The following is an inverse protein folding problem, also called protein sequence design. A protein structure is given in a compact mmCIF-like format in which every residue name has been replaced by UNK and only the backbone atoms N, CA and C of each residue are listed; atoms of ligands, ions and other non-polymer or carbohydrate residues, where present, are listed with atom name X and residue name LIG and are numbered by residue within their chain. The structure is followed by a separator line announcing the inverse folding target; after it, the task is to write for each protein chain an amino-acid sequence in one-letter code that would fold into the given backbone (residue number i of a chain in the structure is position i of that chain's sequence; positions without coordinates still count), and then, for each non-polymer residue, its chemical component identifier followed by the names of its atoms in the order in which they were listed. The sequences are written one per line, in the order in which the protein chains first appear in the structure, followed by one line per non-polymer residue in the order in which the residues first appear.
data_IF_463561086085
#
_entry.id   IF_463561086085
#
_cell.length_a   1.000
_cell.length_b   1.000
_cell.length_c   1.000
_cell.angle_alpha   90.00
_cell.angle_beta   90.00
_cell.angle_gamma   90.00
#
_symmetry.space_group_name_H-M   'P 1'
#
loop_
_entity.id
_entity.type
_entity.pdbx_description
1 polymer ?
#
# COMPACT_ATOMS: atom_id res chain seq x y z
N UNK A 1 1.12 -32.14 11.51
CA UNK A 1 1.53 -30.54 10.91
C UNK A 1 3.29 -30.75 11.27
N UNK A 2 4.11 -31.01 10.40
CA UNK A 2 5.00 -31.25 10.37
C UNK A 2 6.13 -29.58 10.74
N UNK A 3 7.16 -29.58 11.49
CA UNK A 3 8.01 -28.27 12.09
C UNK A 3 7.97 -27.38 10.85
N UNK A 4 7.96 -27.50 9.73
CA UNK A 4 8.28 -26.94 8.04
C UNK A 4 6.99 -26.34 7.34
N UNK A 5 5.51 -27.54 7.70
CA UNK A 5 4.51 -26.49 7.59
C UNK A 5 3.88 -26.14 8.47
N UNK A 6 4.24 -25.82 9.83
CA UNK A 6 4.19 -24.41 10.40
C UNK A 6 4.81 -23.39 10.06
N UNK A 7 5.95 -23.38 9.61
CA UNK A 7 6.54 -22.30 8.97
C UNK A 7 5.36 -21.62 7.56
N UNK A 8 5.19 -22.19 6.73
CA UNK A 8 3.81 -22.25 5.85
C UNK A 8 3.10 -21.60 6.26
N UNK A 9 2.21 -21.95 7.85
CA UNK A 9 1.06 -21.88 8.20
C UNK A 9 0.96 -20.48 8.53
N UNK A 10 2.12 -20.25 9.28
CA UNK A 10 2.58 -18.41 9.86
C UNK A 10 3.19 -17.45 8.93
N UNK A 11 3.27 -17.86 7.46
CA UNK A 11 4.03 -17.12 6.86
C UNK A 11 2.65 -16.34 6.56
N UNK A 12 3.41 -14.98 5.87
CA UNK A 12 2.53 -13.99 5.70
C UNK A 12 2.09 -13.59 4.30
N UNK A 13 2.91 -14.59 3.57
CA UNK A 13 2.34 -14.75 2.09
C UNK A 13 1.01 -15.58 1.50
N UNK A 14 0.00 -15.98 1.46
CA UNK A 14 -0.62 -16.65 0.87
C UNK A 14 -0.20 -17.75 -0.22
N UNK A 15 -0.53 -19.42 1.02
CA UNK A 15 -0.06 -20.46 0.00
C UNK A 15 -1.02 -21.08 -0.27
N UNK A 16 -1.27 -21.87 -1.59
CA UNK A 16 -2.00 -23.02 -1.51
C UNK A 16 -1.57 -23.77 -2.60
N UNK A 17 -2.17 -25.43 -1.73
CA UNK A 17 -1.50 -26.65 -2.93
C UNK A 17 -2.96 -27.29 -3.39
N UNK A 18 -2.75 -27.26 -5.20
CA UNK A 18 -4.35 -28.05 -5.60
C UNK A 18 -3.79 -29.19 -6.23
N UNK A 19 -5.00 -30.18 -5.96
CA UNK A 19 -4.72 -31.31 -7.09
C UNK A 19 -4.52 -31.01 -8.59
N UNK A 20 -4.18 -32.01 -9.50
CA UNK A 20 -4.72 -31.48 -10.43
C UNK A 20 -6.04 -31.67 -11.10
N UNK A 21 -7.12 -31.91 -9.96
CA UNK A 21 -8.55 -31.31 -10.62
C UNK A 21 -8.90 -29.67 -10.35
N UNK A 22 -7.95 -29.09 -9.98
CA UNK A 22 -7.90 -27.79 -9.13
C UNK A 22 -8.63 -27.74 -7.70
N UNK A 23 -8.96 -28.69 -6.78
CA UNK A 23 -9.37 -28.98 -5.63
C UNK A 23 -8.10 -28.59 -4.74
N UNK A 24 -8.28 -28.08 -4.00
CA UNK A 24 -6.65 -27.47 -2.96
C UNK A 24 -7.30 -28.35 -1.86
N UNK A 25 -5.88 -29.17 -1.51
CA UNK A 25 -5.17 -30.00 -0.84
C UNK A 25 -5.08 -29.90 0.71
N UNK A 26 -4.71 -28.05 0.64
CA UNK A 26 -4.18 -27.57 1.44
C UNK A 26 -4.06 -26.07 1.61
N UNK A 27 -4.06 -25.31 2.21
CA UNK A 27 -3.50 -23.81 2.04
C UNK A 27 -3.26 -23.38 3.72
N UNK A 28 -2.43 -21.84 3.78
CA UNK A 28 -2.43 -21.62 4.90
C UNK A 28 -3.31 -20.27 5.03
N UNK A 29 -3.11 -20.30 6.70
CA UNK A 29 -4.60 -18.45 7.19
C UNK A 29 -4.46 -18.10 6.32
N UNK A 30 -3.55 -17.33 6.02
CA UNK A 30 -3.25 -15.96 4.76
C UNK A 30 -4.10 -16.59 3.50
N UNK A 31 -3.97 -17.24 2.89
CA UNK A 31 -4.84 -17.86 1.93
C UNK A 31 -6.41 -18.38 2.38
N UNK A 32 -6.54 -18.62 3.43
CA UNK A 32 -8.09 -18.90 3.69
C UNK A 32 -8.62 -17.07 3.68
N UNK A 33 -7.80 -15.95 4.11
CA UNK A 33 -8.48 -14.97 3.93
C UNK A 33 -8.73 -14.24 2.65
N UNK A 34 -7.41 -14.39 1.60
CA UNK A 34 -7.33 -14.30 0.62
C UNK A 34 -8.73 -14.89 -0.84
N UNK A 35 -9.17 -16.84 -0.27
CA UNK A 35 -9.83 -16.94 -0.75
C UNK A 35 -11.75 -16.08 -0.76
N UNK A 36 -11.55 -15.19 0.13
CA UNK A 36 -12.85 -14.16 0.55
C UNK A 36 -12.95 -13.21 -0.67
N UNK A 37 -11.96 -12.93 -1.88
CA UNK A 37 -11.83 -12.28 -2.83
C UNK A 37 -11.50 -12.35 -4.58
N UNK A 38 -10.72 -13.85 -4.24
CA UNK A 38 -10.93 -14.97 -5.53
C UNK A 38 -11.42 -16.09 -5.51
N UNK A 39 -12.05 -16.56 -6.53
CA UNK A 39 -12.37 -17.70 -6.70
C UNK A 39 -11.35 -19.30 -6.33
N UNK A 40 -11.22 -20.04 -5.81
CA UNK A 40 -10.24 -20.92 -5.57
C UNK A 40 -9.86 -21.62 -6.95
N UNK A 41 -11.00 -21.67 -8.37
CA UNK A 41 -10.68 -21.95 -9.47
C UNK A 41 -10.05 -21.04 -10.14
N UNK A 42 -10.53 -19.42 -10.20
CA UNK A 42 -9.41 -18.54 -11.01
C UNK A 42 -7.75 -18.75 -9.99
N UNK A 43 -7.52 -18.87 -9.01
CA UNK A 43 -6.72 -19.19 -8.22
C UNK A 43 -5.14 -20.29 -8.72
N UNK A 44 -6.14 -21.63 -9.26
CA UNK A 44 -5.54 -22.74 -10.31
C UNK A 44 -5.06 -22.22 -11.20
N UNK A 45 -6.20 -21.58 -12.32
CA UNK A 45 -5.44 -21.15 -13.83
C UNK A 45 -4.45 -20.82 -13.43
N UNK A 46 -4.15 -19.49 -12.17
CA UNK A 46 -2.85 -18.68 -12.46
C UNK A 46 -1.97 -19.39 -12.27
N UNK A 47 -1.85 -20.89 -11.02
CA UNK A 47 -1.43 -21.70 -10.97
C UNK A 47 -0.69 -22.33 -12.50
N UNK A 48 -1.46 -22.74 -12.40
CA UNK A 48 -0.76 -23.73 -14.10
C UNK A 48 -0.34 -22.38 -15.30
N UNK A 49 -1.00 -21.28 -15.55
CA UNK A 49 -1.12 -20.48 -16.80
C UNK A 49 0.98 -19.95 -16.01
N UNK A 50 1.28 -19.88 -14.58
CA UNK A 50 2.46 -19.65 -14.30
C UNK A 50 3.43 -20.58 -14.34
N UNK A 51 3.32 -21.87 -14.18
CA UNK A 51 3.66 -23.13 -13.58
C UNK A 51 5.23 -23.35 -14.78
N UNK A 52 6.42 -23.62 -14.51
CA UNK A 52 7.54 -24.15 -15.15
C UNK A 52 6.77 -24.92 -16.23
N UNK A 53 7.89 -25.50 -17.45
CA UNK A 53 7.06 -26.00 -18.69
C UNK A 53 7.84 -27.39 -18.16
N UNK A 54 9.05 -27.54 -16.82
CA UNK A 54 9.69 -28.78 -16.37
C UNK A 54 8.78 -28.70 -14.76
N UNK A 55 9.02 -29.83 -14.31
CA UNK A 55 8.95 -30.00 -12.92
C UNK A 55 9.63 -29.31 -12.37
N UNK A 56 9.74 -28.60 -11.44
CA UNK A 56 10.32 -27.90 -10.35
C UNK A 56 9.03 -26.39 -9.84
N UNK A 57 10.34 -25.18 -9.31
CA UNK A 57 9.53 -24.34 -9.20
C UNK A 57 10.18 -23.05 -9.90
N UNK A 58 8.94 -21.99 -10.09
CA UNK A 58 9.40 -20.84 -11.01
C UNK A 58 8.53 -19.94 -10.33
N UNK A 59 9.71 -18.58 -10.11
CA UNK A 59 9.02 -17.50 -9.07
C UNK A 59 9.10 -16.56 -10.29
N UNK A 60 7.52 -15.62 -10.62
CA UNK A 60 7.48 -14.83 -11.61
C UNK A 60 6.77 -13.07 -11.22
N UNK A 61 7.58 -12.37 -11.24
CA UNK A 61 7.28 -10.84 -11.17
C UNK A 61 6.27 -10.31 -11.48
N UNK A 62 4.68 -10.48 -11.07
CA UNK A 62 3.71 -10.00 -11.72
C UNK A 62 2.99 -9.57 -10.83
N UNK A 63 2.40 -8.27 -11.54
CA UNK A 63 1.29 -7.50 -10.41
C UNK A 63 0.10 -7.93 -10.46
N UNK A 64 -0.49 -8.42 -9.18
CA UNK A 64 -1.95 -9.10 -9.02
C UNK A 64 -2.39 -8.14 -7.89
N UNK A 65 -3.82 -7.76 -8.55
CA UNK A 65 -4.80 -6.99 -7.63
C UNK A 65 -6.11 -8.06 -7.37
N UNK A 66 -6.10 -8.07 -6.14
CA UNK A 66 -7.55 -9.07 -5.78
C UNK A 66 -7.78 -8.81 -4.60
N UNK A 67 -8.59 -7.24 -4.88
CA UNK A 67 -9.67 -6.65 -4.11
C UNK A 67 -8.81 -5.47 -3.06
N UNK A 68 -8.42 -6.21 -1.82
CA UNK A 68 -7.41 -5.46 -0.65
C UNK A 68 -6.15 -6.03 -0.60
N UNK A 69 -5.93 -7.27 -1.35
CA UNK A 69 -4.84 -7.49 -1.73
C UNK A 69 -4.12 -7.35 -2.62
N UNK A 70 -2.51 -7.06 -2.55
CA UNK A 70 -1.51 -6.74 -3.81
C UNK A 70 -0.58 -7.78 -4.02
N UNK A 71 0.40 -7.87 -5.02
CA UNK A 71 1.01 -9.19 -4.77
C UNK A 71 1.78 -8.60 -5.67
N UNK A 72 3.36 -8.46 -5.89
CA UNK A 72 4.66 -8.79 -6.74
C UNK A 72 4.94 -9.61 -7.20
N UNK A 73 4.62 -10.40 -6.62
CA UNK A 73 5.36 -12.05 -7.40
C UNK A 73 4.87 -13.35 -6.94
N UNK A 74 4.41 -14.16 -7.88
CA UNK A 74 4.25 -15.52 -7.40
C UNK A 74 5.20 -16.33 -7.72
N UNK A 75 5.38 -17.38 -6.76
CA UNK A 75 6.09 -18.75 -7.27
C UNK A 75 5.27 -19.91 -7.20
N UNK A 76 5.20 -20.57 -8.50
CA UNK A 76 4.17 -21.73 -8.44
C UNK A 76 5.54 -23.00 -8.77
N UNK A 77 4.96 -24.01 -8.18
CA UNK A 77 5.83 -25.43 -8.11
C UNK A 77 5.10 -26.16 -8.32
N UNK A 78 5.66 -27.88 -8.92
CA UNK A 78 5.55 -29.13 -8.66
C UNK A 78 5.87 -30.47 -8.84
N UNK A 79 5.88 -31.09 -8.44
CA UNK A 79 7.20 -32.14 -8.69
C UNK A 79 6.48 -33.57 -9.46
N UNK A 80 5.08 -33.49 -9.51
CA UNK A 80 4.41 -34.22 -10.57
C UNK A 80 3.58 -34.08 -11.23
N UNK A 81 2.41 -34.48 -11.96
CA UNK A 81 1.27 -34.38 -12.66
C UNK A 81 0.19 -34.01 -11.25
N UNK A 82 0.53 -34.30 -10.22
CA UNK A 82 -0.95 -34.88 -9.39
C UNK A 82 -1.06 -33.48 -8.24
N UNK A 83 0.18 -32.90 -8.74
CA UNK A 83 0.12 -31.91 -7.38
C UNK A 83 0.56 -30.48 -7.64
N UNK A 84 -0.16 -29.06 -7.98
CA UNK A 84 0.51 -27.97 -8.16
C UNK A 84 0.45 -27.01 -6.69
N UNK A 85 1.51 -26.47 -6.26
CA UNK A 85 1.46 -25.30 -5.58
C UNK A 85 1.55 -23.77 -6.12
N UNK A 86 0.80 -22.42 -5.24
CA UNK A 86 0.99 -21.37 -5.75
C UNK A 86 1.40 -20.59 -4.40
N UNK A 87 2.70 -20.17 -4.16
CA UNK A 87 2.76 -19.03 -2.94
C UNK A 87 2.67 -17.61 -3.80
N UNK A 88 1.65 -16.28 -3.29
CA UNK A 88 1.50 -15.38 -3.75
C UNK A 88 2.68 -14.42 -2.34
N UNK A 89 3.58 -13.79 -2.97
CA UNK A 89 4.29 -12.14 -2.82
C UNK A 89 3.26 -11.25 -2.26
N UNK A 90 2.76 -10.73 -1.00
CA UNK A 90 2.08 -9.83 -0.84
C UNK A 90 3.29 -8.32 -1.26
N UNK A 91 2.88 -7.29 -1.29
CA UNK A 91 3.18 -6.36 -1.18
C UNK A 91 3.14 -6.12 0.38
N UNK A 92 4.39 -5.52 0.65
CA UNK A 92 4.26 -5.11 2.53
C UNK A 92 3.89 -4.35 2.56
N UNK A 93 2.64 -4.42 2.80
CA UNK A 93 1.55 -3.55 3.70
C UNK A 93 2.53 -2.95 4.84
N UNK A 94 3.29 -2.31 4.94
CA UNK A 94 3.97 -1.52 5.67
C UNK A 94 3.62 -1.73 6.97
N UNK A 95 4.06 -2.82 7.82
CA UNK A 95 4.14 -2.82 8.90
C UNK A 95 4.58 -1.86 10.04
N UNK A 96 3.13 -1.05 10.04
CA UNK A 96 3.36 0.17 11.12
C UNK A 96 4.78 -0.37 12.32
N UNK A 97 5.53 0.42 12.41
CA UNK A 97 6.74 0.41 13.27
C UNK A 97 5.82 2.05 14.38
N UNK A 98 5.22 0.87 15.61
CA UNK A 98 4.54 2.06 16.10
C UNK A 98 4.22 2.55 16.23
N UNK A 99 3.87 3.73 15.77
CA UNK A 99 3.64 5.00 15.15
C UNK A 99 3.36 5.83 16.87
N UNK A 100 4.64 6.38 17.47
CA UNK A 100 4.34 7.27 18.33
C UNK A 100 3.31 8.20 18.51
N UNK A 101 2.24 8.45 19.37
CA UNK A 101 1.87 9.43 19.15
C UNK A 101 2.37 10.67 19.44
N UNK A 102 3.13 11.29 18.27
CA UNK A 102 3.87 12.60 19.16
C UNK A 102 3.02 13.83 18.07
N UNK A 103 2.69 14.99 18.21
CA UNK A 103 1.83 15.94 17.77
C UNK A 103 0.97 16.76 18.44
N UNK A 104 0.33 17.58 17.67
CA UNK A 104 -0.52 18.32 18.31
C UNK A 104 -1.83 18.16 17.49
N UNK A 105 -3.09 17.91 18.02
CA UNK A 105 -4.36 18.68 17.40
C UNK A 105 -4.66 19.74 16.43
N UNK A 106 -4.40 19.16 15.51
CA UNK A 106 -4.16 19.87 14.12
C UNK A 106 -5.44 20.09 13.20
N UNK A 107 -5.66 21.17 12.53
CA UNK A 107 -6.43 21.42 11.45
C UNK A 107 -5.56 20.76 10.15
N UNK A 108 -5.75 20.01 9.43
CA UNK A 108 -5.48 19.24 8.36
C UNK A 108 -5.17 20.38 6.89
N UNK A 109 -6.30 20.65 6.75
CA UNK A 109 -6.15 21.47 5.66
C UNK A 109 -5.39 22.83 5.96
N UNK A 110 -5.09 23.82 6.96
CA UNK A 110 -4.44 24.48 7.47
C UNK A 110 -2.80 24.13 7.21
N UNK A 111 -2.40 23.20 7.63
CA UNK A 111 -1.30 22.94 6.74
C UNK A 111 -0.71 22.55 5.25
N UNK A 112 -2.13 21.75 4.89
CA UNK A 112 -1.77 21.72 3.36
C UNK A 112 -1.85 22.70 2.73
N UNK A 113 -2.67 23.98 3.04
CA UNK A 113 -3.00 25.56 2.40
C UNK A 113 -1.27 26.29 2.83
N UNK A 114 -0.73 25.86 4.06
CA UNK A 114 0.14 26.81 4.59
C UNK A 114 1.35 26.34 3.25
N UNK A 115 1.23 24.93 2.69
CA UNK A 115 2.65 24.53 2.23
C UNK A 115 2.25 24.72 0.88
N UNK A 116 0.99 24.57 -0.27
CA UNK A 116 0.30 25.77 -1.13
C UNK A 116 0.67 26.78 -1.12
N UNK A 117 0.47 27.89 -0.34
CA UNK A 117 0.85 28.70 -0.29
C UNK A 117 2.22 29.80 -0.10
N UNK A 118 2.91 28.79 0.27
CA UNK A 118 4.52 28.29 0.37
C UNK A 118 5.31 28.14 -0.86
N UNK A 119 5.15 27.29 -1.65
CA UNK A 119 4.98 26.73 -3.22
C UNK A 119 4.71 27.96 -4.08
N UNK A 120 3.61 28.30 -3.86
CA UNK A 120 3.10 29.18 -4.69
C UNK A 120 3.33 30.55 -4.73
N UNK A 121 4.30 30.80 -3.81
CA UNK A 121 5.52 32.38 -3.95
C UNK A 121 5.87 32.49 -5.11
N UNK A 122 7.22 31.68 -5.70
CA UNK A 122 8.23 31.55 -6.62
C UNK A 122 8.05 30.52 -7.76
N UNK A 123 6.40 30.23 -8.03
CA UNK A 123 6.07 29.41 -8.89
C UNK A 123 5.32 29.83 -9.61
N UNK A 124 4.95 29.69 -11.00
CA UNK A 124 3.64 30.06 -11.78
C UNK A 124 2.67 28.77 -11.82
N UNK A 125 2.95 27.60 -11.51
CA UNK A 125 2.11 26.56 -11.07
C UNK A 125 0.81 26.58 -10.33
N UNK A 126 -0.52 26.36 -11.10
CA UNK A 126 -1.70 26.74 -10.05
C UNK A 126 -1.99 25.58 -9.69
N UNK A 127 -1.92 25.40 -8.62
CA UNK A 127 -2.59 24.95 -7.56
C UNK A 127 -4.54 24.72 -7.04
N UNK A 128 -4.89 23.59 -7.66
CA UNK A 128 -6.39 22.74 -7.26
C UNK A 128 -6.22 22.11 -5.84
N UNK A 129 -7.32 22.31 -5.89
CA UNK A 129 -7.67 21.78 -4.18
C UNK A 129 -9.27 21.34 -4.37
N UNK A 130 -8.99 19.67 -3.64
CA UNK A 130 -10.44 19.60 -3.61
C UNK A 130 -10.41 18.53 -2.51
N UNK A 131 -11.04 19.21 -1.70
CA UNK A 131 -11.10 18.81 -0.20
C UNK A 131 -12.47 18.36 0.02
N UNK A 132 -12.53 17.41 0.79
CA UNK A 132 -13.41 16.30 1.27
C UNK A 132 -13.93 17.31 3.07
N UNK A 133 -14.71 17.94 3.29
CA UNK A 133 -15.27 18.96 4.04
C UNK A 133 -15.04 18.20 5.50
N UNK A 134 -15.10 16.91 5.69
CA UNK A 134 -15.97 15.98 7.03
C UNK A 134 -14.90 15.79 7.67
N UNK A 135 -13.68 15.94 6.96
CA UNK A 135 -11.89 15.59 7.84
C UNK A 135 -11.94 15.99 9.47
N UNK A 136 -11.80 15.42 10.62
CA UNK A 136 -11.66 16.57 11.80
C UNK A 136 -10.53 16.88 11.63
N UNK A 137 -10.13 17.65 13.01
CA UNK A 137 -8.59 17.98 13.52
C UNK A 137 -8.25 16.68 13.82
N UNK A 138 -6.41 16.28 13.60
CA UNK A 138 -6.13 15.32 14.09
C UNK A 138 -4.57 15.65 14.59
N UNK A 139 -4.60 14.42 15.49
CA UNK A 139 -3.16 14.37 16.22
C UNK A 139 -2.31 14.04 15.51
N UNK A 140 -1.09 15.01 15.03
CA UNK A 140 -0.20 14.83 13.61
C UNK A 140 0.95 15.56 14.51
N UNK A 141 2.20 15.01 14.12
CA UNK A 141 3.65 15.26 13.80
C UNK A 141 3.46 16.29 12.41
N UNK A 142 2.97 17.68 13.12
CA UNK A 142 2.96 18.83 12.09
C UNK A 142 4.33 19.45 11.42
N UNK A 143 5.58 19.22 11.88
CA UNK A 143 6.50 19.87 11.75
C UNK A 143 7.26 18.16 10.53
N UNK A 144 7.18 17.09 11.02
CA UNK A 144 7.14 16.75 9.56
C UNK A 144 6.62 16.23 8.65
N UNK A 145 5.04 16.41 9.11
CA UNK A 145 4.27 16.89 7.37
C UNK A 145 4.46 17.75 6.80
N UNK A 146 4.64 18.96 7.43
CA UNK A 146 5.05 20.08 6.62
C UNK A 146 6.18 20.04 5.81
N UNK A 147 7.27 19.26 6.24
CA UNK A 147 8.61 18.52 5.43
C UNK A 147 8.24 17.66 4.50
N UNK A 148 7.69 16.49 4.74
CA UNK A 148 7.12 15.74 3.42
C UNK A 148 6.22 16.16 2.51
N UNK A 149 5.16 16.94 2.74
CA UNK A 149 4.27 17.80 1.95
C UNK A 149 4.93 18.56 1.01
N UNK A 150 5.74 19.55 1.38
CA UNK A 150 6.90 20.31 0.59
C UNK A 150 8.07 19.81 0.15
N UNK A 151 8.50 18.77 0.51
CA UNK A 151 9.09 17.60 -0.55
C UNK A 151 8.67 17.39 -1.64
N UNK A 152 7.40 16.74 -1.63
CA UNK A 152 6.06 15.86 -2.01
C UNK A 152 6.11 16.97 -3.49
N UNK A 153 5.64 18.26 -3.14
CA UNK A 153 5.12 19.62 -4.01
C UNK A 153 6.36 19.56 -5.33
N UNK A 154 7.94 19.59 -4.32
CA UNK A 154 9.03 19.39 -5.34
C UNK A 154 9.46 18.51 -6.37
N UNK A 155 8.42 17.68 -6.01
CA UNK A 155 8.19 16.32 -6.96
C UNK A 155 8.04 16.51 -8.20
N UNK A 156 7.05 17.74 -8.35
CA UNK A 156 5.97 18.34 -9.33
C UNK A 156 5.94 19.39 -10.03
N UNK A 157 7.06 20.42 -9.28
CA UNK A 157 7.83 21.81 -10.03
C UNK A 157 7.62 22.31 -11.47
N UNK A 158 8.08 20.81 -12.31
CA UNK A 158 7.82 21.46 -13.97
C UNK A 158 6.26 20.95 -14.43
N UNK A 159 5.59 21.45 -13.58
CA UNK A 159 4.19 20.70 -14.73
C UNK A 159 3.05 22.07 -14.13
N UNK A 160 2.51 22.71 -14.94
CA UNK A 160 1.36 23.52 -15.17
C UNK A 160 0.70 23.93 -13.50
N UNK A 161 -0.12 22.66 -13.35
CA UNK A 161 -1.14 22.21 -12.64
C UNK A 161 -0.73 20.89 -11.76
N UNK A 162 -0.98 21.64 -10.18
CA UNK A 162 -0.62 20.39 -9.21
C UNK A 162 -2.07 20.28 -8.83
N UNK A 163 -2.51 19.06 -8.41
CA UNK A 163 -3.97 18.67 -7.91
C UNK A 163 -3.73 17.99 -6.60
N UNK A 164 -4.27 19.01 -5.47
CA UNK A 164 -4.31 18.08 -4.05
C UNK A 164 -5.35 17.87 -3.53
N UNK A 165 -5.68 16.62 -3.70
CA UNK A 165 -6.93 16.20 -2.73
C UNK A 165 -6.68 15.81 -1.13
N UNK A 166 -7.80 15.99 -0.30
CA UNK A 166 -7.73 15.21 0.83
C UNK A 166 -9.22 14.59 0.76
N UNK A 167 -9.54 13.25 1.67
CA UNK A 167 -10.61 12.60 0.99
C UNK A 167 -10.37 11.50 1.77
N UNK A 168 -11.65 10.94 2.26
CA UNK A 168 -11.70 9.48 3.13
C UNK A 168 -11.70 8.57 2.55
N UNK A 169 -11.31 7.25 3.61
CA UNK A 169 -11.12 6.09 2.83
C UNK A 169 -11.88 5.29 3.29
N UNK A 170 -13.17 5.06 2.71
CA UNK A 170 -14.12 4.10 2.81
C UNK A 170 -13.81 2.77 3.55
N UNK A 171 -13.93 2.24 4.81
CA UNK A 171 -13.42 1.14 4.85
C UNK A 171 -12.56 0.64 5.43
N UNK A 172 -11.13 2.00 4.91
CA UNK A 172 -10.28 0.87 5.35
C UNK A 172 -9.30 1.66 6.92
N UNK A 173 -8.80 1.02 7.69
CA UNK A 173 -8.97 1.32 9.22
C UNK A 173 -7.34 0.81 9.21
N UNK A 174 -6.63 1.51 9.94
CA UNK A 174 -5.14 1.13 10.93
C UNK A 174 -5.39 0.42 12.58
N UNK A 175 -5.02 0.01 13.00
CA UNK A 175 -5.52 -0.69 14.29
C UNK A 175 -3.59 -0.22 14.96
N UNK A 176 -4.04 0.29 16.13
CA UNK A 176 -2.97 1.34 16.86
C UNK A 176 -3.60 1.10 17.86
N UNK A 177 -2.37 0.93 19.41
CA UNK A 177 -3.29 0.70 20.74
C UNK A 177 -3.97 -0.10 20.63
N UNK A 178 -4.57 -1.18 20.34
CA UNK A 178 -5.82 -2.22 19.60
C UNK A 178 -6.77 -1.47 19.58
N UNK A 179 -7.03 -0.29 19.15
CA UNK A 179 -8.13 0.62 18.96
C UNK A 179 -7.86 0.57 17.08
N UNK A 180 -9.41 0.48 16.39
CA UNK A 180 -9.16 0.69 15.11
C UNK A 180 -9.65 2.70 15.08
N UNK A 181 -8.53 2.80 13.67
CA UNK A 181 -8.61 4.37 13.24
C UNK A 181 -9.50 4.20 11.79
N UNK A 182 -9.77 4.91 11.55
CA UNK A 182 -10.71 4.92 9.94
C UNK A 182 -8.94 6.02 9.69
N UNK A 183 -9.22 6.02 7.97
CA UNK A 183 -7.96 6.81 7.65
C UNK A 183 -8.66 7.87 6.41
N UNK A 184 -7.69 8.43 6.75
CA UNK A 184 -8.25 9.47 5.41
C UNK A 184 -6.55 9.88 4.62
N UNK A 185 -6.89 10.21 3.42
CA UNK A 185 -5.63 10.30 2.21
C UNK A 185 -5.63 12.04 1.88
N UNK A 186 -4.05 12.60 1.74
CA UNK A 186 -4.13 13.93 1.33
C UNK A 186 -3.08 13.30 0.16
N UNK A 187 -3.52 13.70 -1.20
CA UNK A 187 -3.22 13.05 -2.57
C UNK A 187 -2.45 13.63 -2.92
N UNK A 188 -1.46 13.85 -3.89
CA UNK A 188 -1.16 15.29 -4.55
C UNK A 188 -0.38 14.57 -5.95
N UNK A 189 -1.27 15.50 -6.71
CA UNK A 189 -0.87 14.39 -8.28
C UNK A 189 -0.73 15.49 -9.64
N UNK A 190 0.17 15.22 -10.71
CA UNK A 190 0.41 16.22 -11.86
C UNK A 190 0.46 15.16 -13.18
N UNK A 191 1.30 15.85 -13.97
CA UNK A 191 0.97 15.13 -15.39
C UNK A 191 2.17 14.46 -15.24
N UNK A 192 3.43 15.53 -14.85
CA UNK A 192 4.90 14.42 -14.53
C UNK A 192 5.47 14.57 -13.58
N UNK A 193 5.95 13.49 -13.25
CA UNK A 193 6.39 13.42 -11.72
C UNK A 193 7.98 13.42 -12.06
N UNK A 194 9.18 14.29 -11.48
CA UNK A 194 10.12 13.95 -11.31
C UNK A 194 11.13 12.76 -10.48
N UNK A 195 11.17 11.64 -11.35
CA UNK A 195 11.73 10.12 -10.63
C UNK A 195 12.79 10.56 -9.50
N UNK A 196 13.98 11.14 -9.64
CA UNK A 196 14.96 11.48 -9.10
C UNK A 196 14.33 11.97 -8.14
N UNK A 197 13.60 13.14 -7.56
CA UNK A 197 12.97 13.79 -6.58
C UNK A 197 12.20 12.73 -5.56
N UNK A 198 11.90 11.42 -6.18
CA UNK A 198 11.13 10.41 -6.16
C UNK A 198 11.67 10.00 -4.94
N UNK A 199 13.09 9.68 -5.63
CA UNK A 199 13.78 8.84 -4.40
C UNK A 199 14.31 8.93 -3.20
N UNK A 200 14.87 10.44 -3.51
CA UNK A 200 14.86 11.17 -2.08
C UNK A 200 13.71 11.56 -1.38
N UNK A 201 12.67 11.72 -1.51
CA UNK A 201 11.31 11.38 -0.70
C UNK A 201 11.22 10.34 -0.43
N UNK A 202 11.50 9.04 -1.07
CA UNK A 202 11.51 7.86 -0.02
C UNK A 202 12.35 7.60 0.68
N UNK A 203 13.41 7.85 0.66
CA UNK A 203 14.70 8.14 1.82
C UNK A 203 13.49 8.93 2.92
N UNK A 204 13.77 10.28 2.90
CA UNK A 204 12.65 10.78 3.53
C UNK A 204 11.57 10.24 4.31
N UNK A 205 10.81 9.81 3.49
CA UNK A 205 9.54 9.20 4.57
C UNK A 205 10.14 8.16 5.16
N UNK A 206 10.98 7.37 4.86
CA UNK A 206 11.38 6.07 5.68
C UNK A 206 11.73 6.37 7.02
N UNK A 207 11.85 7.49 7.63
CA UNK A 207 11.96 8.15 8.81
C UNK A 207 11.35 8.22 9.27
N UNK A 208 9.86 8.72 8.50
CA UNK A 208 8.59 9.37 9.44
C UNK A 208 8.08 8.51 9.81
N UNK A 209 6.56 8.54 10.47
CA UNK A 209 5.57 7.93 10.67
C UNK A 209 4.19 7.79 9.37
N UNK A 210 4.44 8.50 8.89
CA UNK A 210 3.76 8.91 7.25
C UNK A 210 3.87 7.54 6.49
N UNK A 211 2.15 7.17 6.55
CA UNK A 211 2.29 6.25 5.36
C UNK A 211 2.26 6.32 3.96
N UNK A 212 3.48 6.33 2.88
CA UNK A 212 2.83 7.16 1.78
C UNK A 212 3.30 5.85 0.74
N UNK A 213 2.37 5.89 -0.43
CA UNK A 213 2.24 5.28 -1.71
C UNK A 213 2.74 6.21 -2.91
N UNK A 214 3.72 5.57 -3.49
CA UNK A 214 4.32 6.13 -4.56
C UNK A 214 4.26 5.68 -5.92
N UNK A 215 3.06 5.98 -6.59
CA UNK A 215 2.92 5.43 -8.36
C UNK A 215 2.94 7.08 -9.01
N UNK A 216 1.88 6.93 -10.17
CA UNK A 216 2.04 8.63 -11.06
C UNK A 216 1.32 9.27 -10.20
N UNK A 217 0.93 9.27 -9.02
CA UNK A 217 0.07 9.86 -7.63
C UNK A 217 1.24 9.69 -6.79
N UNK A 218 1.01 10.88 -5.60
CA UNK A 218 2.02 10.52 -4.16
C UNK A 218 0.52 10.33 -3.59
N UNK A 219 0.55 9.81 -2.54
CA UNK A 219 -0.45 9.37 -1.24
C UNK A 219 0.05 9.58 -0.06
N UNK A 220 0.17 10.49 0.74
CA UNK A 220 0.01 10.28 2.35
C UNK A 220 -1.32 9.51 3.03
N UNK A 221 -1.50 8.79 3.79
CA UNK A 221 -2.43 7.83 4.51
C UNK A 221 -2.19 8.18 6.12
N UNK A 222 -3.05 8.52 6.74
CA UNK A 222 -3.06 9.67 8.02
C UNK A 222 -4.25 8.96 8.96
N UNK A 223 -3.64 8.21 10.29
CA UNK A 223 -4.94 7.74 10.80
C UNK A 223 -5.61 8.72 11.50
N UNK A 224 -7.20 8.92 11.37
CA UNK A 224 -7.86 9.49 12.42
C UNK A 224 -8.12 9.34 13.58
N UNK A 225 -6.44 9.82 13.99
CA UNK A 225 -6.74 9.86 16.18
C UNK A 225 -6.91 11.42 16.12
N UNK A 226 -8.54 11.63 16.98
CA UNK A 226 -8.51 12.93 17.43
C UNK A 226 -8.54 12.85 19.20
N UNK A 227 -8.44 12.14 19.45
CA UNK A 227 -7.61 11.94 21.15
C UNK A 227 -7.50 10.90 21.43
#
# INVERSE_FOLDING_TARGET
MTFEQQWIEYDYNPFVLFNSNGKIISLNSEAQFLLGAITAEELFNFATTYANVSFGFKTTFVELDFGRYKFFAITVGYENDEEIGIKLYQIPSFKLNKPKLEGELTNIYTLVDLCISTYSINSDIIFLKDFDPTIPEIIIDSNNFIKILNKIYSCYENNEKILTKIFYRVGEHIKFEDKKYSIFSVEVSSKNINEDKINELKVLAANTSFYMDFQKKVIINIPMITS
#
